data_IF_416135910431
#
_entry.id   IF_416135910431
#
_cell.length_a   1.000
_cell.length_b   1.000
_cell.length_c   1.000
_cell.angle_alpha   90.00
_cell.angle_beta   90.00
_cell.angle_gamma   90.00
#
_symmetry.space_group_name_H-M   'P 1'
#
loop_
_entity.id
_entity.type
_entity.pdbx_description
1 polymer ?
#
# COMPACT_ATOMS: atom_id res chain seq x y z
N UNK A 1 16.41 5.38 -19.92
CA UNK A 1 15.60 5.77 -19.10
C UNK A 1 16.24 5.03 -17.91
N UNK A 2 17.12 5.73 -16.98
CA UNK A 2 18.13 5.26 -16.02
C UNK A 2 16.91 3.89 -15.35
N UNK A 3 16.95 2.74 -15.33
CA UNK A 3 16.77 1.63 -14.72
C UNK A 3 17.42 1.43 -13.42
N UNK A 4 16.33 1.10 -11.78
CA UNK A 4 16.51 0.55 -11.10
C UNK A 4 17.92 -0.35 -10.76
N UNK A 5 19.15 0.04 -9.77
CA UNK A 5 20.30 -0.94 -10.20
C UNK A 5 19.72 -1.89 -8.41
N UNK A 6 20.57 -3.37 -8.98
CA UNK A 6 20.23 -3.94 -7.47
C UNK A 6 21.14 -3.60 -6.47
N UNK A 7 20.90 -2.81 -5.04
CA UNK A 7 21.04 -2.13 -3.95
C UNK A 7 22.11 -3.08 -3.13
N UNK A 8 22.75 -2.93 -2.37
CA UNK A 8 23.68 -3.70 -1.39
C UNK A 8 22.76 -3.93 -0.64
N UNK A 9 22.93 -4.82 0.57
CA UNK A 9 22.39 -5.39 1.87
C UNK A 9 22.15 -3.99 2.67
N UNK A 10 23.22 -3.14 2.89
CA UNK A 10 23.12 -2.48 4.12
C UNK A 10 21.99 -1.26 3.51
N UNK A 11 21.96 -0.55 2.27
CA UNK A 11 21.38 0.10 1.56
C UNK A 11 19.62 -0.25 2.39
N UNK A 12 19.36 -1.57 1.77
CA UNK A 12 18.00 -1.92 2.26
C UNK A 12 17.69 -2.02 3.40
N UNK A 13 19.20 -2.18 4.68
CA UNK A 13 18.64 -2.16 6.22
C UNK A 13 18.13 -0.67 5.94
N UNK A 14 18.90 0.53 5.11
CA UNK A 14 18.82 1.88 5.68
C UNK A 14 17.61 2.42 5.12
N UNK A 15 17.39 1.93 4.02
CA UNK A 15 15.73 2.00 3.56
C UNK A 15 14.52 1.67 4.69
N UNK A 16 14.85 0.25 5.19
CA UNK A 16 13.70 0.04 5.70
C UNK A 16 13.85 0.94 7.56
N UNK A 17 15.06 1.20 7.61
CA UNK A 17 15.23 2.39 8.85
C UNK A 17 14.46 3.73 8.63
N UNK A 18 14.81 4.18 7.17
CA UNK A 18 14.13 5.44 6.95
C UNK A 18 12.23 5.32 7.04
N UNK A 19 12.11 4.44 6.32
CA UNK A 19 10.64 3.96 6.04
C UNK A 19 9.68 3.96 7.14
N UNK A 20 10.60 3.42 8.53
CA UNK A 20 10.03 3.33 9.88
C UNK A 20 9.56 4.47 10.59
N UNK A 21 11.30 5.16 10.35
CA UNK A 21 11.04 6.70 11.06
C UNK A 21 10.37 7.70 10.67
N UNK A 22 10.45 7.94 9.34
CA UNK A 22 9.19 8.74 8.35
C UNK A 22 7.87 7.84 9.26
N UNK A 23 7.37 6.96 9.47
CA UNK A 23 6.32 6.34 9.62
C UNK A 23 5.86 6.57 11.53
N UNK A 24 7.05 6.43 12.02
CA UNK A 24 6.89 6.74 13.90
C UNK A 24 6.41 8.10 13.70
N UNK A 25 7.85 9.09 12.87
CA UNK A 25 7.49 10.03 13.04
C UNK A 25 6.36 11.59 12.56
N UNK A 26 5.56 10.90 11.61
CA UNK A 26 4.47 11.72 10.66
C UNK A 26 3.31 10.66 11.84
N UNK A 27 3.43 10.05 12.32
CA UNK A 27 2.26 9.61 13.24
C UNK A 27 2.48 10.72 14.41
N UNK A 28 3.45 11.22 14.93
CA UNK A 28 3.72 12.20 15.65
C UNK A 28 2.84 13.63 15.52
N UNK A 29 2.48 13.81 13.98
CA UNK A 29 2.39 14.91 13.85
C UNK A 29 3.87 15.51 12.92
N UNK A 30 4.52 15.48 13.20
CA UNK A 30 5.99 16.04 12.49
C UNK A 30 5.85 16.25 10.85
N UNK A 31 5.15 17.02 10.07
CA UNK A 31 5.71 16.90 8.63
C UNK A 31 7.28 16.75 8.15
N UNK A 32 6.65 15.94 7.15
CA UNK A 32 7.55 15.03 6.63
C UNK A 32 8.86 15.58 5.94
N UNK A 33 8.78 17.15 5.86
CA UNK A 33 9.98 17.63 6.02
C UNK A 33 10.90 17.85 6.83
N UNK A 34 10.17 18.00 7.85
CA UNK A 34 10.88 17.97 8.99
C UNK A 34 11.65 16.71 9.54
N UNK A 35 11.29 15.51 9.44
CA UNK A 35 11.63 14.47 9.52
C UNK A 35 12.73 14.56 8.67
N UNK A 36 12.82 14.25 7.17
CA UNK A 36 13.63 13.75 5.81
C UNK A 36 14.90 14.85 6.60
N UNK A 37 14.44 16.16 7.14
CA UNK A 37 16.25 16.74 7.40
C UNK A 37 16.86 16.68 8.74
N UNK A 38 16.29 15.72 9.35
CA UNK A 38 16.85 15.30 10.72
C UNK A 38 17.32 13.46 10.61
N UNK A 39 16.65 13.02 9.47
CA UNK A 39 16.90 11.44 9.53
C UNK A 39 18.29 11.01 8.84
N UNK A 40 18.79 12.52 7.68
CA UNK A 40 20.13 11.95 7.05
C UNK A 40 21.27 12.10 7.92
N UNK A 41 20.91 12.90 9.16
CA UNK A 41 21.93 12.65 10.55
C UNK A 41 22.52 11.54 11.20
N UNK A 42 20.92 10.66 11.07
CA UNK A 42 21.05 9.14 11.46
C UNK A 42 21.16 7.94 10.63
N UNK A 43 21.46 8.11 9.34
CA UNK A 43 21.38 7.03 9.07
C UNK A 43 22.94 6.47 8.75
N UNK A 44 23.53 5.79 8.47
CA UNK A 44 24.74 5.40 8.08
C UNK A 44 25.00 6.13 7.24
N UNK A 45 26.52 6.53 7.92
CA UNK A 45 26.94 7.52 6.07
C UNK A 45 28.19 6.79 5.67
N UNK A 46 28.37 5.48 5.09
CA UNK A 46 28.46 4.54 4.27
C UNK A 46 27.63 4.49 3.28
N UNK A 47 26.36 4.58 3.31
CA UNK A 47 25.46 4.57 2.45
C UNK A 47 25.41 5.59 1.56
N UNK A 48 24.47 5.51 0.42
CA UNK A 48 24.24 6.31 -0.41
C UNK A 48 22.14 7.20 0.19
N UNK A 49 22.21 6.36 0.68
CA UNK A 49 21.04 6.63 1.28
C UNK A 49 21.05 8.13 2.00
N UNK A 50 21.71 8.72 2.63
CA UNK A 50 22.21 10.63 3.14
C UNK A 50 21.88 11.37 2.07
N UNK A 51 22.41 10.72 0.82
CA UNK A 51 22.45 11.97 -0.33
C UNK A 51 20.77 11.76 -0.73
N UNK A 52 20.34 10.54 -0.85
CA UNK A 52 19.04 10.17 -0.78
C UNK A 52 17.83 10.87 -0.26
N UNK A 53 18.19 11.06 0.45
CA UNK A 53 17.10 11.71 1.63
C UNK A 53 17.43 13.25 1.24
N UNK A 54 18.59 13.60 1.42
CA UNK A 54 18.88 15.28 1.20
C UNK A 54 18.23 15.71 -0.52
N UNK A 55 18.55 14.68 -1.10
CA UNK A 55 17.58 15.05 -2.57
C UNK A 55 16.13 15.36 -2.28
N UNK A 56 15.12 13.80 -1.52
CA UNK A 56 14.06 13.98 -1.26
C UNK A 56 13.66 15.49 -0.75
N UNK A 57 14.42 15.61 1.07
CA UNK A 57 13.93 16.85 1.23
C UNK A 57 14.03 18.31 0.30
N UNK A 58 14.81 18.02 -0.71
CA UNK A 58 15.15 19.04 -1.56
C UNK A 58 13.68 18.96 -2.73
N UNK A 59 13.63 17.73 -3.09
CA UNK A 59 12.35 18.34 -4.08
C UNK A 59 11.02 18.06 -3.44
N UNK A 60 11.18 17.66 -2.18
CA UNK A 60 9.75 18.06 -1.47
C UNK A 60 9.16 19.34 -1.14
N UNK A 61 10.47 20.23 -0.94
CA UNK A 61 10.20 21.82 -0.84
C UNK A 61 9.55 22.19 -2.22
N UNK A 62 10.08 21.93 -3.33
CA UNK A 62 10.04 22.33 -4.28
C UNK A 62 8.54 22.06 -5.11
N UNK A 63 8.19 20.58 -5.25
CA UNK A 63 7.35 19.65 -5.53
C UNK A 63 6.00 19.70 -4.61
N UNK A 64 6.14 19.89 -3.26
CA UNK A 64 5.27 19.58 -2.23
C UNK A 64 4.63 17.82 -2.33
N UNK A 65 5.24 17.05 -2.73
CA UNK A 65 5.16 15.72 -3.21
C UNK A 65 6.34 14.91 -2.98
N UNK A 66 6.35 13.52 -2.13
CA UNK A 66 6.90 12.83 -1.89
C UNK A 66 7.14 11.78 -3.08
N UNK A 67 6.17 11.07 -3.86
CA UNK A 67 6.23 10.46 -4.69
C UNK A 67 7.03 11.02 -6.12
N UNK A 68 7.06 12.26 -5.94
CA UNK A 68 8.03 12.91 -7.47
C UNK A 68 9.46 12.45 -7.11
N UNK A 69 9.94 12.56 -5.60
CA UNK A 69 11.60 12.33 -4.81
C UNK A 69 11.59 11.05 -5.37
N UNK A 70 11.11 10.51 -5.49
CA UNK A 70 11.17 8.77 -5.68
C UNK A 70 11.37 8.26 -6.99
N UNK A 71 10.48 8.93 -7.57
CA UNK A 71 10.51 8.46 -8.89
C UNK A 71 11.31 9.41 -9.58
N UNK A 72 12.21 10.37 -9.47
CA UNK A 72 13.60 10.94 -10.10
C UNK A 72 14.78 10.03 -9.35
N UNK A 73 14.63 9.43 -8.41
CA UNK A 73 15.92 8.54 -8.15
C UNK A 73 15.89 7.26 -8.21
N UNK A 74 15.27 6.65 -9.70
CA UNK A 74 14.94 5.51 -10.07
C UNK A 74 16.27 4.30 -10.02
N UNK A 75 17.52 5.24 -9.88
CA UNK A 75 18.40 4.17 -9.37
C UNK A 75 18.97 3.89 -7.55
N UNK A 76 17.68 4.31 -7.47
CA UNK A 76 17.86 4.26 -5.36
C UNK A 76 16.61 3.64 -5.25
N UNK A 77 15.16 4.35 -5.62
CA UNK A 77 13.97 3.61 -5.02
C UNK A 77 13.63 2.84 -6.41
N UNK A 78 12.89 1.97 -6.35
CA UNK A 78 12.01 1.10 -7.28
C UNK A 78 10.80 1.94 -7.50
N UNK A 79 10.59 1.27 -9.45
CA UNK A 79 9.25 2.10 -9.55
C UNK A 79 7.96 1.78 -8.68
N UNK A 80 7.90 0.28 -8.14
CA UNK A 80 7.03 -0.09 -7.27
C UNK A 80 6.76 0.97 -6.28
N UNK A 81 8.09 1.29 -5.34
CA UNK A 81 8.05 2.18 -4.30
C UNK A 81 7.68 3.24 -4.72
N UNK A 82 8.22 4.25 -6.08
CA UNK A 82 7.25 5.57 -5.92
C UNK A 82 6.08 5.15 -6.08
N UNK A 83 5.46 4.05 -6.82
CA UNK A 83 4.00 3.79 -7.05
C UNK A 83 3.30 3.33 -6.03
N UNK A 84 3.70 3.25 -5.08
CA UNK A 84 2.87 3.30 -3.61
C UNK A 84 3.28 4.78 -2.59
N UNK A 85 4.10 4.98 -3.10
CA UNK A 85 4.08 6.55 -2.36
C UNK A 85 3.14 7.29 -2.78
N UNK A 86 3.10 7.38 -4.33
CA UNK A 86 2.39 7.94 -5.25
C UNK A 86 0.44 8.07 -4.97
N UNK A 87 0.13 6.71 -4.55
CA UNK A 87 -1.33 5.87 -4.36
C UNK A 87 -1.68 6.90 -3.01
N UNK A 88 -0.19 7.05 -2.00
CA UNK A 88 -1.11 7.56 -0.72
C UNK A 88 -0.82 9.32 -0.92
N UNK A 89 -1.07 9.69 -1.65
CA UNK A 89 -0.82 11.31 -2.04
C UNK A 89 -2.08 11.29 -2.75
N UNK A 90 -2.74 10.09 -3.42
CA UNK A 90 -4.17 10.50 -4.54
C UNK A 90 -4.81 10.49 -3.60
N UNK A 91 -5.52 11.86 -3.47
CA UNK A 91 -6.84 12.06 -2.67
C UNK A 91 -8.27 11.14 -3.28
N UNK A 92 -8.14 10.62 -3.79
CA UNK A 92 -8.80 9.52 -5.06
C UNK A 92 -8.80 8.05 -3.80
N UNK A 93 -7.49 7.74 -3.60
CA UNK A 93 -7.04 6.82 -2.87
C UNK A 93 -7.63 6.68 -1.70
N UNK A 94 -8.60 5.76 -0.85
CA UNK A 94 -8.28 5.37 0.09
C UNK A 94 -7.24 4.70 1.39
N UNK A 95 -5.87 5.03 1.09
CA UNK A 95 -4.75 4.65 1.34
C UNK A 95 -3.52 5.77 1.77
N UNK A 96 -3.40 5.64 2.98
CA UNK A 96 -2.57 6.38 4.29
C UNK A 96 -1.55 5.92 4.22
N UNK A 97 -0.78 7.28 4.09
CA UNK A 97 0.78 7.21 3.91
C UNK A 97 1.34 6.22 5.07
N UNK A 98 0.74 6.12 6.11
CA UNK A 98 1.12 5.46 7.33
C UNK A 98 1.41 3.95 6.66
N UNK A 99 -0.06 3.22 6.32
CA UNK A 99 0.01 2.30 5.31
C UNK A 99 1.34 2.07 4.06
N UNK A 100 1.34 2.95 3.37
CA UNK A 100 2.32 2.64 2.55
C UNK A 100 3.52 2.94 2.86
N UNK A 101 4.12 3.49 4.36
CA UNK A 101 5.58 3.17 4.83
C UNK A 101 5.78 2.03 5.24
N UNK A 102 4.93 1.33 6.03
CA UNK A 102 4.51 0.18 6.48
C UNK A 102 5.05 -0.78 5.77
N UNK A 103 4.31 -0.52 4.36
CA UNK A 103 4.90 -1.47 2.99
C UNK A 103 5.88 -1.30 2.78
N UNK A 104 6.23 -0.67 2.66
CA UNK A 104 8.12 0.00 1.85
C UNK A 104 8.33 -0.73 3.07
N UNK A 105 8.74 -0.45 4.23
CA UNK A 105 9.39 -0.88 5.55
C UNK A 105 9.19 -2.73 5.15
N UNK A 106 8.57 -3.13 5.21
CA UNK A 106 8.49 -4.33 5.45
C UNK A 106 8.97 -5.06 4.07
N UNK A 107 8.73 -4.24 2.88
CA UNK A 107 9.64 -4.94 1.32
C UNK A 107 11.09 -4.56 1.66
N UNK A 108 11.46 -3.23 2.02
CA UNK A 108 13.06 -3.23 2.15
C UNK A 108 13.48 -4.09 3.33
N UNK A 109 13.03 -4.64 4.22
CA UNK A 109 13.68 -5.76 5.49
C UNK A 109 13.23 -6.78 4.79
N UNK A 110 12.55 -7.48 3.72
CA UNK A 110 12.50 -8.41 3.30
C UNK A 110 13.63 -8.92 1.96
N UNK A 111 13.84 -7.32 1.65
CA UNK A 111 15.05 -7.33 0.11
C UNK A 111 16.47 -7.46 1.21
N UNK A 112 16.76 -6.41 2.06
CA UNK A 112 17.63 -7.13 2.86
C UNK A 112 18.55 -8.06 3.46
N UNK A 113 16.82 -9.86 3.62
CA UNK A 113 17.50 -10.76 3.90
C UNK A 113 18.18 -11.49 2.71
N UNK A 114 16.95 -12.83 2.55
CA UNK A 114 17.19 -13.53 1.30
C UNK A 114 16.04 -13.57 0.27
N UNK A 115 15.62 -12.56 -0.63
CA UNK A 115 14.86 -12.26 -1.19
C UNK A 115 14.48 -13.35 -2.51
N UNK A 116 13.38 -13.79 -3.02
CA UNK A 116 13.24 -14.74 -4.08
C UNK A 116 12.41 -13.83 -5.00
N UNK A 117 12.69 -14.02 -6.28
CA UNK A 117 11.54 -13.24 -7.18
C UNK A 117 10.25 -13.55 -6.74
N UNK A 118 9.87 -15.22 -6.58
CA UNK A 118 8.32 -15.85 -6.26
C UNK A 118 8.01 -14.81 -5.00
N UNK A 119 9.01 -14.74 -4.06
CA UNK A 119 8.21 -13.90 -2.72
C UNK A 119 7.95 -12.49 -3.18
N UNK A 120 9.05 -11.88 -3.51
CA UNK A 120 9.12 -10.31 -3.75
C UNK A 120 7.40 -10.27 -4.58
N UNK A 121 7.56 -10.93 -5.84
CA UNK A 121 6.52 -10.47 -6.86
C UNK A 121 4.58 -10.93 -5.96
N UNK A 122 4.47 -11.76 -5.45
CA UNK A 122 3.76 -12.41 -4.44
C UNK A 122 3.31 -11.15 -3.81
N UNK A 123 4.68 -10.67 -2.90
CA UNK A 123 4.40 -9.67 -2.02
C UNK A 123 4.00 -8.47 -2.33
N UNK A 124 4.34 -7.74 -3.76
CA UNK A 124 4.04 -6.65 -4.03
C UNK A 124 2.56 -6.58 -4.79
N UNK A 125 2.44 -8.19 -5.74
CA UNK A 125 1.23 -8.08 -5.85
C UNK A 125 -0.07 -8.51 -5.12
N UNK A 126 0.09 -8.79 -4.08
CA UNK A 126 -1.00 -8.96 -2.90
C UNK A 126 -1.39 -7.61 -2.29
N UNK A 127 0.46 -6.45 -2.55
CA UNK A 127 0.04 -5.42 -1.96
C UNK A 127 -0.67 -4.21 -2.71
N UNK A 128 -0.82 -4.51 -4.15
CA UNK A 128 -1.88 -3.79 -5.19
C UNK A 128 -3.34 -4.30 -4.73
N UNK A 129 -3.69 -5.76 -4.50
CA UNK A 129 -4.74 -5.96 -4.43
C UNK A 129 -5.54 -5.84 -3.32
N UNK A 130 -4.81 -6.18 -2.47
CA UNK A 130 -4.96 -5.79 -0.51
C UNK A 130 -5.59 -4.10 -0.50
N UNK A 131 -4.65 -2.96 -0.92
CA UNK A 131 -4.65 -1.75 -0.85
C UNK A 131 -5.58 -0.99 -1.98
N UNK A 132 -5.60 -1.53 -2.95
CA UNK A 132 -6.38 -1.65 -4.15
C UNK A 132 -5.99 -0.30 -4.65
N UNK A 133 -4.53 -0.35 -5.39
CA UNK A 133 -3.97 0.45 -5.67
C UNK A 133 -3.16 0.63 -7.41
N UNK A 134 -4.46 -0.21 -7.84
CA UNK A 134 -4.82 -0.18 -9.56
C UNK A 134 -3.55 -1.14 -9.92
N UNK A 135 -3.61 -2.06 -10.79
CA UNK A 135 -3.21 -3.32 -11.46
C UNK A 135 -2.47 -2.78 -12.63
N UNK A 136 -3.02 -1.71 -13.49
CA UNK A 136 -2.08 -1.43 -14.83
C UNK A 136 -0.92 -0.26 -14.52
N UNK A 137 -0.99 0.69 -13.65
CA UNK A 137 0.36 0.90 -13.07
C UNK A 137 1.05 0.32 -12.47
N UNK A 138 0.50 -0.41 -10.87
CA UNK A 138 0.88 -0.85 -10.07
C UNK A 138 2.20 -2.40 -11.07
N UNK A 139 1.33 -2.61 -11.68
CA UNK A 139 2.44 -4.20 -12.71
C UNK A 139 3.42 -3.52 -13.24
N UNK A 140 2.95 -2.47 -14.21
CA UNK A 140 3.97 -1.84 -15.40
C UNK A 140 5.12 -1.06 -14.55
N UNK A 141 4.84 -0.98 -13.30
CA UNK A 141 6.12 -0.08 -12.16
C UNK A 141 6.89 -1.77 -11.52
N UNK A 142 6.05 -2.36 -11.08
CA UNK A 142 6.97 -3.52 -10.64
C UNK A 142 7.44 -4.06 -11.42
N UNK A 143 7.56 -4.56 -13.19
CA UNK A 143 7.99 -5.04 -13.99
C UNK A 143 9.72 -4.67 -14.56
N UNK A 144 9.82 -3.55 -14.08
CA UNK A 144 10.94 -2.79 -13.98
C UNK A 144 12.00 -3.30 -13.05
N UNK A 145 11.39 -4.18 -11.76
CA UNK A 145 12.48 -4.44 -10.78
C UNK A 145 13.83 -5.11 -10.92
N UNK A 146 14.84 -4.52 -10.60
CA UNK A 146 16.18 -5.13 -10.74
C UNK A 146 15.62 -6.85 -10.62
N UNK A 147 15.54 -6.85 -9.57
CA UNK A 147 15.34 -8.28 -8.67
C UNK A 147 14.45 -9.65 -9.80
N UNK A 148 13.82 -8.85 -10.39
CA UNK A 148 13.19 -9.88 -11.58
C UNK A 148 14.07 -10.10 -13.19
N UNK A 149 14.75 -11.61 -12.89
CA UNK A 149 15.27 -12.17 -14.53
C UNK A 149 13.92 -11.38 -15.45
N UNK A 150 14.60 -11.64 -16.90
CA UNK A 150 14.04 -11.12 -18.10
C UNK A 150 12.57 -11.87 -18.31
N UNK A 151 12.30 -13.18 -17.89
CA UNK A 151 11.18 -13.55 -17.94
C UNK A 151 10.18 -13.21 -17.02
N UNK A 152 10.34 -13.02 -16.21
CA UNK A 152 9.62 -12.31 -14.95
C UNK A 152 8.92 -10.97 -15.78
N UNK A 153 9.34 -10.43 -16.45
CA UNK A 153 9.26 -8.64 -16.82
C UNK A 153 8.02 -9.16 -18.23
N UNK A 154 7.99 -10.27 -18.92
CA UNK A 154 6.97 -10.35 -19.90
C UNK A 154 5.74 -11.41 -19.07
N UNK A 155 6.42 -12.32 -18.23
CA UNK A 155 5.46 -12.64 -17.36
C UNK A 155 3.94 -11.62 -16.39
N UNK A 156 4.79 -10.37 -15.82
CA UNK A 156 4.06 -9.00 -15.55
C UNK A 156 2.95 -8.29 -16.49
N UNK A 157 4.51 -8.00 -17.64
CA UNK A 157 3.83 -7.72 -18.86
C UNK A 157 1.76 -8.53 -19.42
N UNK A 158 2.08 -9.55 -19.58
CA UNK A 158 1.14 -10.55 -19.59
C UNK A 158 -0.36 -10.47 -18.59
N UNK A 159 0.16 -10.70 -17.75
CA UNK A 159 -0.44 -10.64 -16.11
C UNK A 159 -1.44 -9.60 -16.62
N UNK A 160 -0.66 -8.45 -16.53
CA UNK A 160 -1.49 -6.61 -16.76
C UNK A 160 -2.89 -6.88 -17.27
N UNK A 161 -3.03 -7.80 -18.19
CA UNK A 161 -4.24 -8.02 -19.10
C UNK A 161 -5.15 -9.31 -18.84
N UNK A 162 -4.32 -10.50 -17.88
CA UNK A 162 -5.19 -11.02 -17.60
C UNK A 162 -6.11 -10.96 -15.73
N UNK A 163 -5.57 -9.94 -15.25
CA UNK A 163 -6.05 -9.68 -13.83
C UNK A 163 -7.37 -9.28 -14.03
N UNK A 164 -8.46 -9.91 -13.41
CA UNK A 164 -9.54 -9.76 -13.19
C UNK A 164 -10.12 -10.35 -13.92
N UNK A 165 -10.11 -10.94 -15.33
CA UNK A 165 -10.52 -11.98 -16.08
C UNK A 165 -9.78 -13.61 -15.16
N UNK A 166 -9.30 -13.84 -15.09
CA UNK A 166 -8.15 -15.05 -15.11
C UNK A 166 -8.28 -14.96 -13.52
N UNK A 167 -8.22 -16.39 -12.57
CA UNK A 167 -7.90 -17.27 -11.08
C UNK A 167 -6.37 -16.32 -10.91
N UNK A 168 -6.53 -15.99 -9.86
CA UNK A 168 -4.63 -15.25 -9.78
C UNK A 168 -3.85 -17.18 -9.28
N UNK A 169 -4.74 -18.01 -8.81
CA UNK A 169 -4.37 -19.32 -8.45
C UNK A 169 -4.06 -20.15 -9.64
N UNK A 170 -4.71 -20.02 -10.73
CA UNK A 170 -4.90 -20.47 -11.92
C UNK A 170 -3.15 -20.24 -12.54
N UNK A 171 -3.52 -18.54 -12.46
CA UNK A 171 -2.03 -17.95 -13.72
C UNK A 171 -0.55 -18.93 -12.53
N UNK A 172 -0.85 -18.71 -11.43
CA UNK A 172 0.15 -19.06 -10.39
C UNK A 172 0.77 -20.78 -10.59
N UNK A 173 -0.10 -21.20 -11.11
CA UNK A 173 -0.31 -23.11 -11.60
C UNK A 173 0.50 -23.43 -12.88
N UNK A 174 -0.25 -22.96 -13.45
CA UNK A 174 -0.16 -22.69 -15.07
C UNK A 174 1.53 -22.11 -15.33
N UNK A 175 2.34 -21.51 -14.41
CA UNK A 175 3.58 -21.09 -14.34
C UNK A 175 4.70 -21.66 -13.55
N UNK A 176 3.81 -22.72 -12.63
CA UNK A 176 4.96 -23.34 -12.25
C UNK A 176 5.41 -25.07 -12.60
N UNK A 177 6.42 -25.58 -11.88
CA UNK A 177 6.89 -26.59 -12.57
C UNK A 177 6.31 -27.92 -12.26
N UNK A 178 4.94 -27.56 -11.00
CA UNK A 178 3.76 -28.78 -10.86
C UNK A 178 2.81 -28.72 -11.91
N UNK A 179 2.85 -27.87 -12.70
CA UNK A 179 2.06 -28.14 -13.70
C UNK A 179 2.55 -28.91 -14.99
N UNK A 180 3.80 -28.84 -14.93
CA UNK A 180 5.10 -29.41 -15.97
C UNK A 180 5.27 -30.32 -15.48
N UNK A 181 5.10 -31.42 -14.40
CA UNK A 181 5.71 -32.22 -13.65
C UNK A 181 4.10 -33.11 -13.97
N UNK A 182 2.64 -32.59 -14.09
CA UNK A 182 1.87 -33.02 -14.36
C UNK A 182 1.03 -33.10 -15.47
N UNK A 183 1.70 -32.48 -16.50
CA UNK A 183 1.54 -32.71 -17.79
C UNK A 183 2.32 -33.67 -18.20
N UNK A 184 3.77 -33.97 -17.73
CA UNK A 184 4.46 -35.06 -18.07
C UNK A 184 3.78 -35.84 -18.23
N UNK A 185 3.18 -36.75 -16.99
CA UNK A 185 2.55 -37.83 -16.74
C UNK A 185 1.40 -37.80 -17.80
N UNK A 186 1.12 -37.51 -18.30
CA UNK A 186 -0.29 -37.59 -19.00
C UNK A 186 0.83 -37.74 -20.97
N UNK A 187 1.40 -36.86 -20.78
CA UNK A 187 2.46 -36.87 -22.04
C UNK A 187 3.89 -36.98 -21.84
N UNK A 188 4.63 -38.35 -21.95
CA UNK A 188 5.97 -38.25 -21.54
C UNK A 188 6.84 -37.35 -22.02
N UNK A 189 6.56 -36.43 -23.10
CA UNK A 189 7.31 -35.62 -24.08
C UNK A 189 6.95 -34.28 -23.99
N UNK A 190 6.01 -33.62 -23.15
CA UNK A 190 5.75 -32.26 -22.54
C UNK A 190 6.59 -31.34 -22.53
N UNK A 191 6.88 -30.49 -22.98
CA UNK A 191 7.88 -29.33 -22.86
C UNK A 191 7.32 -28.26 -22.81
N UNK A 192 7.24 -27.42 -21.51
CA UNK A 192 6.14 -26.29 -21.37
C UNK A 192 6.41 -25.17 -22.74
N UNK A 193 5.68 -24.61 -22.54
CA UNK A 193 5.61 -23.79 -23.97
C UNK A 193 5.95 -22.43 -23.65
N UNK A 194 6.26 -22.56 -22.43
CA UNK A 194 6.30 -20.61 -21.54
C UNK A 194 7.64 -20.96 -20.25
N UNK A 195 7.93 -20.25 -20.16
CA UNK A 195 9.39 -20.51 -18.70
C UNK A 195 8.26 -20.86 -17.45
N UNK A 196 9.33 -21.70 -16.88
CA UNK A 196 8.72 -22.03 -15.49
C UNK A 196 9.04 -20.95 -14.53
N UNK A 197 8.08 -20.19 -13.54
CA UNK A 197 8.40 -19.39 -12.71
C UNK A 197 8.37 -19.62 -11.43
N UNK A 198 7.53 -20.48 -11.22
CA UNK A 198 7.32 -20.81 -9.88
C UNK A 198 7.66 -22.28 -9.44
N UNK A 199 8.20 -22.43 -8.50
CA UNK A 199 8.23 -23.79 -8.11
C UNK A 199 7.30 -24.70 -7.77
N UNK A 200 8.09 -26.33 -7.20
CA UNK A 200 6.60 -26.82 -6.95
C UNK A 200 6.03 -26.78 -5.90
N UNK A 201 6.26 -26.38 -5.11
CA UNK A 201 5.73 -25.89 -4.22
C UNK A 201 4.41 -25.24 -4.02
N UNK A 202 4.96 -24.27 -4.85
CA UNK A 202 4.35 -23.15 -4.85
C UNK A 202 3.00 -23.24 -5.83
N UNK A 203 3.01 -24.15 -6.85
CA UNK A 203 2.07 -24.87 -8.44
C UNK A 203 1.03 -25.42 -7.44
N UNK A 204 1.64 -26.33 -6.04
CA UNK A 204 0.89 -27.41 -5.66
C UNK A 204 -0.24 -26.82 -4.55
N UNK A 205 0.76 -25.48 -3.70
CA UNK A 205 -0.32 -24.48 -3.17
C UNK A 205 -1.64 -23.79 -4.22
N UNK A 206 -1.00 -23.34 -5.58
CA UNK A 206 -1.69 -22.93 -6.36
C UNK A 206 -2.90 -24.01 -6.92
N UNK A 207 -2.85 -25.20 -7.05
CA UNK A 207 -3.67 -25.95 -7.39
C UNK A 207 -4.68 -26.48 -6.38
N UNK A 208 -3.95 -26.22 -4.88
CA UNK A 208 -5.14 -26.45 -4.12
C UNK A 208 -5.50 -25.08 -4.05
N UNK A 209 -5.80 -24.43 -4.15
CA UNK A 209 -6.50 -23.32 -4.02
C UNK A 209 -7.49 -22.63 -5.17
N UNK A 210 -7.15 -22.79 -6.20
CA UNK A 210 -8.49 -23.12 -7.61
C UNK A 210 -9.89 -22.31 -6.89
N UNK A 211 -10.31 -21.98 -7.48
CA UNK A 211 -11.43 -21.28 -7.11
C UNK A 211 -11.80 -20.73 -5.63
N UNK A 212 -10.92 -20.89 -4.94
CA UNK A 212 -11.36 -20.71 -3.20
C UNK A 212 -11.09 -19.27 -3.17
N UNK A 213 -11.17 -18.23 -2.17
CA UNK A 213 -10.78 -17.18 -1.91
C UNK A 213 -9.36 -17.04 -2.07
N UNK A 214 -9.10 -15.40 -2.43
CA UNK A 214 -7.62 -15.67 -3.16
C UNK A 214 -6.50 -15.56 -1.56
N UNK A 215 -7.48 -15.16 -0.79
CA UNK A 215 -6.91 -14.85 0.52
C UNK A 215 -6.30 -16.34 1.00
N UNK A 216 -6.71 -17.17 1.19
CA UNK A 216 -6.02 -18.15 1.53
C UNK A 216 -5.07 -18.84 0.32
N UNK A 217 -4.78 -18.47 -0.45
CA UNK A 217 -3.60 -19.03 -1.35
C UNK A 217 -2.66 -18.07 -1.13
N UNK A 218 -2.68 -16.53 -0.62
CA UNK A 218 -1.98 -15.66 -0.16
C UNK A 218 -1.18 -16.28 0.88
N UNK A 219 -2.33 -16.50 2.04
CA UNK A 219 -1.57 -16.94 3.25
C UNK A 219 -0.70 -18.51 3.06
N UNK A 220 -0.97 -19.43 2.31
CA UNK A 220 -0.10 -20.07 1.93
C UNK A 220 0.81 -20.01 1.41
N UNK A 221 1.03 -19.10 0.41
CA UNK A 221 2.35 -19.01 0.01
C UNK A 221 3.24 -17.86 0.40
N UNK A 222 2.84 -16.97 1.38
CA UNK A 222 3.18 -16.47 2.53
C UNK A 222 4.19 -17.54 3.58
N UNK A 223 3.49 -18.65 4.04
CA UNK A 223 4.06 -19.31 5.01
C UNK A 223 5.53 -20.14 4.18
N UNK A 224 5.20 -20.38 2.85
CA UNK A 224 6.17 -21.08 2.51
C UNK A 224 7.60 -20.02 1.94
N UNK A 225 7.11 -18.86 1.11
CA UNK A 225 7.80 -17.95 0.61
C UNK A 225 8.70 -17.32 1.45
N UNK A 226 8.36 -17.26 2.74
CA UNK A 226 8.90 -16.40 4.27
C UNK A 226 8.38 -14.74 3.60
N UNK A 227 7.75 -14.31 2.91
CA UNK A 227 7.58 -12.55 2.57
C UNK A 227 6.74 -11.99 3.78
N UNK A 228 6.98 -11.05 3.88
CA UNK A 228 6.21 -10.02 4.95
C UNK A 228 4.98 -9.88 4.37
N UNK A 229 4.51 -10.21 5.95
CA UNK A 229 2.72 -10.05 5.64
C UNK A 229 1.91 -8.27 5.03
N UNK A 230 1.64 -8.58 4.58
CA UNK A 230 1.13 -7.24 3.71
C UNK A 230 0.15 -6.35 4.97
N UNK A 231 0.33 -4.99 5.32
CA UNK A 231 -0.11 -4.39 6.05
C UNK A 231 -2.03 -4.01 5.44
N UNK A 232 -2.94 -3.93 6.10
CA UNK A 232 -4.07 -3.40 5.75
C UNK A 232 -4.27 -2.31 6.04
N UNK A 233 -5.41 -1.57 5.28
CA UNK A 233 -5.44 -0.54 5.74
C UNK A 233 -6.75 -0.53 7.01
N UNK A 234 -6.11 -0.19 8.21
CA UNK A 234 -7.57 0.01 9.27
C UNK A 234 -8.52 0.82 8.49
N UNK A 235 -9.75 0.74 8.78
CA UNK A 235 -10.88 1.30 8.92
C UNK A 235 -10.41 2.09 9.80
N UNK A 236 -10.59 3.47 9.38
CA UNK A 236 -10.92 4.52 10.49
C UNK A 236 -11.71 3.75 12.15
N UNK A 237 -11.92 3.68 13.09
CA UNK A 237 -11.87 3.04 13.89
C UNK A 237 -13.27 3.59 14.58
N UNK A 238 -14.05 3.07 13.62
CA UNK A 238 -15.40 3.43 13.93
C UNK A 238 -16.20 3.74 15.03
N UNK A 239 -15.72 3.37 15.99
CA UNK A 239 -15.78 3.82 17.16
C UNK A 239 -15.98 5.01 17.74
N UNK A 240 -14.74 5.77 17.22
CA UNK A 240 -14.17 7.07 17.25
C UNK A 240 -15.22 8.40 16.90
N UNK A 241 -15.50 7.91 15.82
CA UNK A 241 -16.57 8.61 14.81
C UNK A 241 -17.93 8.16 15.20
N UNK A 242 -18.79 7.00 16.15
CA UNK A 242 -19.49 7.02 16.68
C UNK A 242 -19.26 8.11 17.92
N UNK A 243 -19.29 8.03 18.59
CA UNK A 243 -18.47 8.48 20.09
C UNK A 243 -18.80 10.23 19.48
N UNK A 244 -17.84 10.44 18.79
CA UNK A 244 -17.88 12.18 18.56
C UNK A 244 -19.52 12.49 17.49
N UNK A 245 -20.25 11.25 16.67
CA UNK A 245 -21.62 11.92 16.37
C UNK A 245 -22.46 12.16 17.81
N UNK A 246 -22.51 10.65 18.50
CA UNK A 246 -23.36 10.71 19.81
C UNK A 246 -23.01 11.78 20.50
N UNK A 247 -21.87 12.31 20.93
CA UNK A 247 -21.69 13.41 21.51
C UNK A 247 -22.49 14.77 20.33
N UNK A 248 -22.41 14.43 19.49
CA UNK A 248 -23.01 15.86 18.33
C UNK A 248 -24.59 15.97 19.22
N UNK A 249 -25.21 14.83 18.71
CA UNK A 249 -26.94 14.38 19.24
C UNK A 249 -26.93 14.91 20.86
N UNK A 250 -26.31 14.14 21.69
CA UNK A 250 -26.45 14.48 22.77
C UNK A 250 -26.45 16.41 23.19
N UNK A 251 -25.99 17.07 22.53
CA UNK A 251 -25.19 18.39 22.66
C UNK A 251 -26.96 18.98 22.24
N UNK A 252 -27.61 18.29 20.80
CA UNK A 252 -28.30 19.01 20.35
C UNK A 252 -29.76 18.72 21.41
N UNK A 253 -29.76 17.59 21.91
CA UNK A 253 -30.68 16.95 22.67
C UNK A 253 -31.04 18.00 23.99
N UNK A 254 -29.45 18.45 24.92
CA UNK A 254 -29.26 19.24 25.55
C UNK A 254 -30.42 20.53 25.35
N UNK A 255 -30.04 20.94 24.05
CA UNK A 255 -30.37 22.56 23.58
C UNK A 255 -31.64 22.46 23.61
N UNK A 256 -32.47 21.27 23.23
CA UNK A 256 -33.83 21.09 23.02
C UNK A 256 -34.56 21.02 24.45
N UNK A 257 -34.18 20.12 25.58
CA UNK A 257 -33.97 19.69 26.47
C UNK A 257 -34.70 21.42 26.97
N UNK A 258 -33.57 22.53 27.53
CA UNK A 258 -33.60 23.55 28.14
C UNK A 258 -34.46 24.46 26.99
N UNK A 259 -34.45 23.84 25.94
CA UNK A 259 -35.75 24.87 25.51
C UNK A 259 -37.49 24.01 25.88
N UNK A 260 -37.51 22.98 26.10
CA UNK A 260 -38.71 22.71 26.05
C UNK A 260 -38.85 22.56 28.11
N UNK A 261 -37.97 23.00 29.05
CA UNK A 261 -37.83 23.16 30.70
C UNK A 261 -37.82 24.90 30.66
N UNK A 262 -37.74 25.82 29.66
CA UNK A 262 -37.98 27.26 29.15
C UNK A 262 -39.60 27.29 29.04
N UNK A 263 -40.20 26.81 28.16
CA UNK A 263 -41.12 26.72 27.63
C UNK A 263 -42.37 26.40 29.08
N UNK A 264 -42.41 25.42 29.61
CA UNK A 264 -42.34 24.73 30.78
C UNK A 264 -42.15 25.38 32.28
N UNK A 265 -41.44 25.99 32.03
CA UNK A 265 -41.20 27.46 33.68
C UNK A 265 -41.88 28.97 33.04
N UNK A 266 -42.49 29.17 31.23
CA UNK A 266 -43.09 30.57 30.93
C UNK A 266 -41.85 31.47 30.89
N UNK A 267 -40.78 31.32 30.69
CA UNK A 267 -39.88 31.89 30.44
C UNK A 267 -39.57 31.80 28.98
N UNK A 268 -40.55 31.57 28.26
CA UNK A 268 -40.39 31.11 26.27
C UNK A 268 -39.81 32.70 25.81
N UNK A 269 -38.70 33.06 25.69
CA UNK A 269 -37.94 34.11 24.90
C UNK A 269 -37.83 33.59 23.48
N UNK A 270 -39.22 34.19 22.53
CA UNK A 270 -39.05 34.11 21.25
C UNK A 270 -37.77 34.96 20.49
N UNK A 271 -36.87 35.33 21.03
CA UNK A 271 -35.73 35.77 20.54
C UNK A 271 -34.45 34.51 20.15
N UNK A 272 -34.51 33.71 21.53
CA UNK A 272 -33.39 32.96 21.29
C UNK A 272 -33.70 31.57 20.19
N UNK A 273 -35.57 31.82 19.65
CA UNK A 273 -35.54 30.93 18.88
C UNK A 273 -35.15 31.20 17.17
N UNK A 274 -35.18 32.55 17.18
CA UNK A 274 -34.97 33.40 15.90
C UNK A 274 -33.28 33.40 15.59
N UNK A 275 -32.65 33.26 16.79
CA UNK A 275 -31.12 32.58 16.61
C UNK A 275 -30.63 31.37 16.63
N UNK A 276 -31.72 30.53 16.81
CA UNK A 276 -31.00 29.09 16.00
C UNK A 276 -32.11 29.13 15.00
N UNK A 277 -32.74 29.75 14.63
CA UNK A 277 -33.36 29.02 12.77
C UNK A 277 -32.41 30.31 11.89
N UNK A 278 -31.12 30.51 12.12
CA UNK A 278 -30.76 31.53 11.47
C UNK A 278 -29.79 30.19 10.24
N UNK A 279 -30.38 30.39 8.91
CA UNK A 279 -30.13 29.05 7.94
C UNK A 279 -28.65 29.37 7.84
N UNK A 280 -27.40 29.20 8.01
CA UNK A 280 -26.24 29.63 7.70
C UNK A 280 -25.84 28.08 8.07
N UNK A 281 -26.47 27.07 8.80
CA UNK A 281 -25.71 26.08 8.71
C UNK A 281 -26.74 24.84 8.30
N UNK A 282 -27.46 24.69 6.97
CA UNK A 282 -28.10 24.52 6.16
C UNK A 282 -27.92 24.61 5.12
N UNK A 283 -26.88 24.90 4.36
CA UNK A 283 -26.50 25.51 2.90
C UNK A 283 -25.39 24.32 2.50
N UNK A 284 -24.99 23.10 2.96
CA UNK A 284 -24.17 22.57 2.19
C UNK A 284 -25.34 21.27 2.07
N UNK A 285 -25.83 21.03 1.19
CA UNK A 285 -26.36 20.25 0.41
C UNK A 285 -26.26 20.28 -1.01
N UNK A 286 -25.47 19.42 -1.58
CA UNK A 286 -25.10 19.38 -3.01
C UNK A 286 -26.28 18.87 -4.09
N UNK A 287 -27.10 19.57 -5.00
CA UNK A 287 -28.16 19.97 -5.90
C UNK A 287 -27.11 19.06 -7.17
N UNK A 288 -27.79 18.02 -7.46
CA UNK A 288 -27.30 16.83 -8.48
C UNK A 288 -26.13 16.50 -9.18
#
# INVERSE_FOLDING_TARGET
MNQAVLLDREEYIEQAYLFRVMRERMAQNMPAQEVLERVDQEILASTRLPLAVQFLASEMKHSGSLASGFTKLPHYFTGFQAHVIECSESETLRFQTETALLLLEREAGYRAGQPTPQGLFIYQFESLSRNKLGYDQGLVRMAHDPLYPPEWRHFVDELRFQVGVLDFADIVYVRSSAHAADQRRLDSGYEPSRPVLFGDKEGRIARANMGRDPLYLFAALQRQLGYPEVPRVRPVDSLGNTVLTLQAKLREMETRLKLLESEVKGQFDLQQLKELGRPELLSDAPES
#
